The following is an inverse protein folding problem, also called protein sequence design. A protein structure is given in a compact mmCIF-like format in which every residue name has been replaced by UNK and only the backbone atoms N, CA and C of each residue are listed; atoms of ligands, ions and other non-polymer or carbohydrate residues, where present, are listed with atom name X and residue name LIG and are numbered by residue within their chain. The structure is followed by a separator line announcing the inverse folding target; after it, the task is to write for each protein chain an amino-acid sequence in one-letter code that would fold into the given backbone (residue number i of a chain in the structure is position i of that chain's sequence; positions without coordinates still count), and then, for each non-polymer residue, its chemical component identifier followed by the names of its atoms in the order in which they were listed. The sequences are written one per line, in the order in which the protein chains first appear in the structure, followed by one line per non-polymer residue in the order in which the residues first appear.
data_IF_428602280590
#
_entry.id   IF_428602280590
#
_cell.length_a   1.000
_cell.length_b   1.000
_cell.length_c   1.000
_cell.angle_alpha   90.00
_cell.angle_beta   90.00
_cell.angle_gamma   90.00
#
_symmetry.space_group_name_H-M   'P 1'
#
loop_
_entity.id
_entity.type
_entity.pdbx_description
1 polymer ?
#
# COMPACT_ATOMS: atom_id res chain seq x y z
N UNK A 1 -10.53 -17.95 2.34
CA UNK A 1 -11.41 -16.39 1.93
C UNK A 1 -10.81 -15.43 3.31
N UNK A 2 -10.63 -14.66 2.89
CA UNK A 2 -10.41 -13.31 4.00
C UNK A 2 -11.46 -12.27 4.35
N UNK A 3 -13.07 -12.41 4.15
CA UNK A 3 -13.85 -11.87 4.47
C UNK A 3 -13.33 -10.63 4.48
N UNK A 4 -12.71 -9.73 3.70
CA UNK A 4 -12.30 -8.18 3.44
C UNK A 4 -13.51 -7.83 2.40
N UNK A 5 -13.40 -6.53 2.05
CA UNK A 5 -14.19 -6.32 1.34
C UNK A 5 -13.29 -6.55 0.09
N UNK A 6 -14.36 -6.39 -0.94
CA UNK A 6 -13.73 -6.48 -2.62
C UNK A 6 -13.15 -4.82 -2.93
N UNK A 7 -13.68 -4.30 -2.82
CA UNK A 7 -13.10 -2.87 -2.70
C UNK A 7 -11.87 -2.56 -2.02
N UNK A 8 -10.77 -2.70 -1.69
CA UNK A 8 -9.29 -2.56 -0.83
C UNK A 8 -9.83 -0.76 -0.43
N UNK A 9 -10.26 -0.35 -1.40
CA UNK A 9 -10.17 1.18 -0.22
C UNK A 9 -11.59 1.53 0.50
N UNK A 10 -12.23 0.77 0.52
CA UNK A 10 -13.25 0.34 1.64
C UNK A 10 -12.80 -0.80 2.79
N UNK A 11 -11.78 -1.34 2.60
CA UNK A 11 -11.12 -2.26 3.92
C UNK A 11 -10.65 -0.77 4.77
N UNK A 12 -10.87 -1.64 6.08
CA UNK A 12 -10.21 -0.66 7.01
C UNK A 12 -9.59 -1.50 8.36
N UNK A 13 -8.35 -0.77 9.37
CA UNK A 13 -7.79 -1.12 10.23
C UNK A 13 -8.34 -2.27 11.01
N UNK A 14 -9.91 -2.38 11.34
CA UNK A 14 -10.53 -2.84 12.39
C UNK A 14 -11.16 -3.83 11.64
N UNK A 15 -11.00 -4.32 10.00
CA UNK A 15 -11.57 -5.42 9.47
C UNK A 15 -10.49 -6.53 10.08
N UNK A 16 -9.49 -6.47 10.23
CA UNK A 16 -8.47 -7.45 10.99
C UNK A 16 -7.22 -7.23 11.12
N UNK A 17 -6.31 -8.44 11.90
CA UNK A 17 -5.63 -8.05 12.70
C UNK A 17 -4.35 -7.17 11.52
N UNK A 18 -3.99 -6.60 11.15
CA UNK A 18 -2.87 -6.48 9.73
C UNK A 18 -1.40 -5.94 9.96
N UNK A 19 -1.56 -5.74 11.35
CA UNK A 19 -0.19 -5.34 12.43
C UNK A 19 0.32 -6.52 12.75
N UNK A 20 -0.38 -7.87 12.88
CA UNK A 20 0.14 -9.17 13.38
C UNK A 20 1.02 -9.66 12.71
N UNK A 21 2.17 -10.47 12.66
CA UNK A 21 3.05 -11.06 11.86
C UNK A 21 2.42 -12.58 11.88
N UNK A 22 1.96 -12.87 12.97
CA UNK A 22 1.06 -14.41 12.78
C UNK A 22 -0.33 -14.15 12.27
N UNK A 23 -1.27 -13.05 11.55
CA UNK A 23 -2.36 -12.84 10.85
C UNK A 23 -2.06 -13.41 9.59
N UNK A 24 -1.66 -14.58 9.00
CA UNK A 24 -1.25 -14.66 7.58
C UNK A 24 -2.22 -14.12 6.51
N UNK A 25 -3.33 -14.09 6.54
CA UNK A 25 -4.38 -13.33 5.41
C UNK A 25 -4.08 -11.54 5.47
N UNK A 26 -4.66 -11.30 6.51
CA UNK A 26 -4.34 -9.82 6.41
C UNK A 26 -2.76 -9.81 6.30
N UNK A 27 -1.89 -10.27 6.14
CA UNK A 27 -0.38 -10.14 5.72
C UNK A 27 -0.07 -10.27 4.25
N UNK A 28 -0.54 -11.01 3.61
CA UNK A 28 -0.90 -11.54 2.47
C UNK A 28 -1.79 -10.90 1.72
N UNK A 29 -2.91 -9.98 2.26
CA UNK A 29 -3.51 -8.85 1.74
C UNK A 29 -2.71 -7.39 1.28
N UNK A 30 -1.99 -7.21 2.62
CA UNK A 30 -0.89 -6.14 2.75
C UNK A 30 0.15 -6.05 1.70
N UNK A 31 0.80 -7.85 1.24
CA UNK A 31 1.77 -7.88 -0.04
C UNK A 31 1.18 -7.88 -1.35
N UNK A 32 -0.31 -8.29 -1.38
CA UNK A 32 -0.82 -7.80 -2.66
C UNK A 32 -1.16 -6.41 -2.88
N UNK A 33 -1.48 -5.77 -1.92
CA UNK A 33 -1.36 -3.83 -2.49
C UNK A 33 -0.22 -3.33 -2.13
N UNK A 34 1.19 -4.16 -1.69
CA UNK A 34 2.23 -3.90 -2.28
C UNK A 34 2.47 -3.68 -3.52
N UNK A 35 2.27 -4.75 -3.65
CA UNK A 35 2.28 -5.68 -5.20
C UNK A 35 1.32 -4.88 -6.55
N UNK A 36 0.04 -3.84 -6.13
CA UNK A 36 -0.36 -3.39 -6.82
C UNK A 36 -0.02 -1.65 -6.95
N UNK A 37 0.42 -1.35 -5.49
CA UNK A 37 1.03 0.19 -5.76
C UNK A 37 2.48 0.33 -6.35
N UNK A 38 3.11 -1.08 -6.50
CA UNK A 38 4.41 -0.88 -6.76
C UNK A 38 4.25 -1.11 -8.71
N UNK A 39 3.53 -2.00 -9.13
CA UNK A 39 3.00 -1.90 -10.30
C UNK A 39 2.42 -0.78 -10.86
N UNK A 40 1.45 -0.05 -10.24
CA UNK A 40 0.75 1.20 -10.93
C UNK A 40 2.70 2.35 -10.65
N UNK A 41 3.17 2.21 -9.75
CA UNK A 41 4.52 3.40 -10.12
C UNK A 41 5.03 3.02 -11.16
N UNK A 42 4.88 1.91 -11.67
CA UNK A 42 5.96 1.27 -12.65
C UNK A 42 5.30 1.58 -14.20
N UNK A 43 4.08 1.66 -13.90
CA UNK A 43 2.84 2.76 -15.42
C UNK A 43 3.15 3.73 -15.22
N UNK A 44 3.79 4.69 -14.45
CA UNK A 44 3.42 5.95 -14.59
C UNK A 44 2.21 6.78 -13.81
N UNK A 45 1.68 5.74 -13.15
CA UNK A 45 0.29 5.85 -12.54
C UNK A 45 0.48 6.31 -10.60
N UNK A 46 0.94 7.34 -11.13
CA UNK A 46 1.58 8.05 -9.96
C UNK A 46 0.72 8.12 -8.68
N UNK A 47 -0.18 8.62 -8.50
CA UNK A 47 -1.62 8.67 -8.08
C UNK A 47 -2.48 7.27 -7.38
N UNK A 48 -2.64 6.51 -8.44
CA UNK A 48 -2.82 5.18 -8.10
C UNK A 48 -1.71 4.48 -6.97
N UNK A 49 -0.49 4.54 -7.42
CA UNK A 49 0.58 4.16 -6.54
C UNK A 49 0.52 4.70 -4.88
N UNK A 50 0.46 6.36 -4.56
CA UNK A 50 0.35 6.74 -3.67
C UNK A 50 -0.84 6.37 -2.90
N UNK A 51 -2.32 5.90 -3.57
CA UNK A 51 -3.42 5.59 -2.50
C UNK A 51 -3.09 4.20 -1.99
N UNK A 52 -2.70 3.12 -3.05
CA UNK A 52 -2.29 2.04 -2.72
C UNK A 52 -1.61 1.86 -1.12
N UNK A 53 -0.50 2.45 -1.13
CA UNK A 53 0.54 2.30 -0.55
C UNK A 53 0.03 3.30 0.70
N UNK A 54 -0.36 4.48 0.70
CA UNK A 54 -0.91 5.06 1.86
C UNK A 54 -2.57 4.40 2.54
N UNK A 55 -2.61 3.46 1.91
CA UNK A 55 -3.30 2.60 2.68
C UNK A 55 -3.04 1.77 3.27
N UNK A 56 -2.18 1.08 3.10
CA UNK A 56 -0.98 0.22 3.40
C UNK A 56 -1.10 0.86 4.73
N UNK A 57 -0.26 2.31 4.49
CA UNK A 57 -0.56 2.74 6.44
C UNK A 57 -1.42 2.76 6.98
N UNK A 58 -2.53 3.11 6.57
CA UNK A 58 -3.93 2.86 6.59
C UNK A 58 -4.08 1.90 7.88
N UNK A 59 -3.89 0.70 7.40
CA UNK A 59 -4.11 -0.63 7.93
C UNK A 59 -3.14 -0.89 8.68
N UNK A 60 -1.90 -1.38 8.30
CA UNK A 60 -0.63 -1.33 9.58
C UNK A 60 0.02 -0.09 9.87
N UNK A 61 -0.36 0.83 11.03
CA UNK A 61 0.46 1.98 10.94
C UNK A 61 2.26 1.73 11.27
N UNK A 62 2.31 0.81 12.26
CA UNK A 62 3.62 0.17 12.48
C UNK A 62 4.44 -0.31 10.83
N UNK A 63 3.76 -0.31 9.76
CA UNK A 63 4.66 -0.49 8.55
C UNK A 63 5.75 -1.70 8.63
N UNK A 64 4.80 -2.75 8.83
CA UNK A 64 5.84 -3.85 8.93
C UNK A 64 5.99 -4.78 7.42
N UNK A 65 5.81 -3.50 6.42
CA UNK A 65 5.84 -4.33 5.37
C UNK A 65 6.48 -2.91 4.24
N UNK A 66 7.39 -2.00 5.29
CA UNK A 66 7.84 -1.15 4.63
C UNK A 66 7.15 0.04 3.31
N UNK A 67 6.13 -0.09 3.67
CA UNK A 67 5.22 0.87 2.70
C UNK A 67 5.48 2.64 2.65
N UNK A 68 6.05 2.92 3.50
CA UNK A 68 7.01 4.26 3.75
C UNK A 68 8.22 4.49 2.49
N UNK A 69 9.13 3.17 2.30
CA UNK A 69 9.91 3.52 1.48
C UNK A 69 9.57 3.42 0.06
N UNK A 70 8.35 2.65 -0.24
CA UNK A 70 7.82 3.30 -1.28
C UNK A 70 7.55 4.62 -2.04
N UNK A 71 6.54 5.02 -0.98
CA UNK A 71 6.28 6.71 -0.88
C UNK A 71 7.27 7.61 -1.27
N UNK A 72 8.71 6.86 -0.53
CA UNK A 72 10.01 8.19 -0.58
C UNK A 72 10.54 8.01 -1.95
N UNK A 73 10.64 6.67 -2.52
CA UNK A 73 10.40 6.86 -3.75
C UNK A 73 9.79 7.31 -4.76
N UNK A 74 8.67 7.37 -4.71
CA UNK A 74 7.24 7.93 -5.29
C UNK A 74 7.41 9.76 -5.11
N UNK A 75 7.76 9.78 -4.20
CA UNK A 75 8.11 11.44 -3.67
C UNK A 75 9.43 11.83 -4.62
N UNK A 76 10.47 11.05 -4.73
CA UNK A 76 11.64 11.98 -5.43
C UNK A 76 11.32 11.87 -7.14
N UNK A 77 10.18 10.66 -7.39
CA UNK A 77 9.98 10.64 -9.12
C UNK A 77 9.30 11.73 -9.18
N UNK A 78 8.43 12.17 -8.71
CA UNK A 78 7.26 13.69 -8.98
C UNK A 78 8.40 14.41 -9.03
N UNK A 79 9.76 14.61 -8.52
CA UNK A 79 10.29 15.61 -8.50
C UNK A 79 11.05 16.05 -9.75
N UNK A 80 11.68 15.03 -10.00
CA UNK A 80 12.51 14.20 -11.82
C UNK A 80 11.45 14.97 -12.83
N UNK A 81 10.04 15.13 -12.37
CA UNK A 81 9.32 15.44 -13.72
C UNK A 81 8.82 16.82 -13.27
N UNK A 82 8.89 17.36 -12.83
CA UNK A 82 8.81 19.18 -12.53
C UNK A 82 9.67 20.41 -12.59
N UNK A 83 10.82 19.45 -12.85
CA UNK A 83 12.30 20.43 -13.05
C UNK A 83 12.60 20.46 -15.20
N UNK A 84 11.56 19.89 -15.87
CA UNK A 84 11.55 19.70 -17.17
C UNK A 84 10.76 20.91 -17.91
#
# INVERSE_FOLDING_TARGET
DNRLNEDWRQVRRGDAEFSSYDAILPRFYLFSLKACGYLQMRLGRLEQSHDALTKMLELDPSDKLNATVLLQVLARHGQEDEDE
#
